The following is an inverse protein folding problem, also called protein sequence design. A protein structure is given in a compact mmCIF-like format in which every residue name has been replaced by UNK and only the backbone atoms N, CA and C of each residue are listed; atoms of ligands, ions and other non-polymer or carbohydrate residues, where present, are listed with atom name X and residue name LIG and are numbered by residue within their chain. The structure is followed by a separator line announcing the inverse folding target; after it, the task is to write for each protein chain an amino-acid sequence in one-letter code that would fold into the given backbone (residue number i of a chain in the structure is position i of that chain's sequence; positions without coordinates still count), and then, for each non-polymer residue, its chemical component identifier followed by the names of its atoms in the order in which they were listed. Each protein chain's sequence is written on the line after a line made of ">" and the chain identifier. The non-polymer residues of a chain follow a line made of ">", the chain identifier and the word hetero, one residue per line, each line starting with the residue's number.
data_IF_620219599179
#
_entry.id   IF_620219599179
#
_cell.length_a   1.000
_cell.length_b   1.000
_cell.length_c   1.000
_cell.angle_alpha   90.00
_cell.angle_beta   90.00
_cell.angle_gamma   90.00
#
_symmetry.space_group_name_H-M   'P 1'
#
loop_
_entity.id
_entity.type
_entity.pdbx_description
1 polymer ?
#
# COMPACT_ATOMS: atom_id res chain seq x y z
N UNK A 1 30.04 -13.65 0.07
CA UNK A 1 28.92 -13.48 -0.75
C UNK A 1 28.79 -13.54 -2.21
N UNK A 2 27.89 -14.45 -3.09
CA UNK A 2 28.01 -13.67 -4.73
C UNK A 2 27.12 -12.95 -4.63
N UNK A 3 27.72 -11.71 -5.16
CA UNK A 3 26.15 -10.88 -6.01
C UNK A 3 24.89 -11.64 -6.08
N UNK A 4 23.81 -10.93 -6.00
CA UNK A 4 22.47 -11.69 -6.50
C UNK A 4 22.15 -10.40 -6.90
N UNK A 5 21.02 -10.83 -7.71
CA UNK A 5 19.95 -10.27 -8.57
C UNK A 5 18.52 -11.05 -8.60
N UNK A 6 17.50 -9.79 -8.59
CA UNK A 6 16.16 -10.32 -8.64
C UNK A 6 16.20 -10.72 -10.19
N UNK A 7 16.93 -10.85 -11.25
CA UNK A 7 16.52 -11.23 -12.41
C UNK A 7 17.00 -12.94 -12.39
N UNK A 8 17.69 -13.22 -10.95
CA UNK A 8 18.83 -14.67 -11.22
C UNK A 8 18.12 -15.18 -9.95
N UNK A 9 16.65 -14.76 -9.62
CA UNK A 9 15.96 -15.99 -8.39
C UNK A 9 15.93 -17.11 -8.29
N UNK A 10 16.20 -17.34 -9.76
CA UNK A 10 15.92 -19.58 -9.92
C UNK A 10 17.61 -19.73 -9.42
N UNK A 11 17.93 -18.92 -9.21
CA UNK A 11 19.42 -19.92 -8.53
C UNK A 11 19.82 -19.08 -7.20
N UNK A 12 18.97 -18.23 -6.32
CA UNK A 12 19.13 -17.99 -5.21
C UNK A 12 19.24 -19.32 -4.00
N UNK A 13 18.68 -20.72 -4.39
CA UNK A 13 18.79 -21.60 -3.96
C UNK A 13 20.05 -22.65 -4.28
N UNK A 14 20.56 -22.02 -5.39
CA UNK A 14 21.56 -23.02 -5.40
C UNK A 14 22.89 -22.20 -4.75
N UNK A 15 23.27 -20.74 -4.41
CA UNK A 15 24.12 -20.05 -4.05
C UNK A 15 23.82 -20.01 -2.78
N UNK A 16 22.46 -20.15 -1.81
CA UNK A 16 22.12 -19.72 -0.56
C UNK A 16 20.71 -21.14 -0.48
N UNK A 17 21.31 -21.88 0.09
CA UNK A 17 20.64 -23.11 0.69
C UNK A 17 19.72 -22.83 1.49
N UNK A 18 19.31 -21.96 1.97
CA UNK A 18 18.22 -21.74 2.97
C UNK A 18 17.11 -20.88 1.75
N UNK A 19 17.58 -20.35 1.09
CA UNK A 19 16.13 -19.91 -0.54
C UNK A 19 15.70 -21.10 -0.84
N UNK A 20 15.81 -22.48 -0.56
CA UNK A 20 15.30 -23.49 -1.16
C UNK A 20 14.67 -23.91 0.18
N UNK A 21 14.28 -23.46 1.23
CA UNK A 21 13.77 -23.74 2.50
C UNK A 21 12.14 -24.19 2.28
N UNK A 22 11.15 -24.55 2.93
CA UNK A 22 9.83 -24.89 3.14
C UNK A 22 8.93 -24.10 4.09
N UNK A 23 9.74 -22.71 4.93
CA UNK A 23 9.13 -21.84 5.35
C UNK A 23 9.70 -20.52 4.90
N UNK A 24 9.80 -20.57 3.43
CA UNK A 24 10.02 -19.16 2.81
C UNK A 24 9.11 -18.33 2.49
N UNK A 25 9.07 -17.27 2.29
CA UNK A 25 8.41 -15.50 2.28
C UNK A 25 9.08 -14.98 0.66
N UNK A 26 7.75 -14.08 0.33
CA UNK A 26 6.24 -14.34 0.92
C UNK A 26 5.79 -15.34 0.16
N UNK A 27 4.03 -14.39 0.53
CA UNK A 27 3.65 -15.73 0.31
C UNK A 27 1.81 -15.24 0.07
N UNK A 28 0.86 -15.71 -0.70
CA UNK A 28 -0.33 -15.39 -0.99
C UNK A 28 -1.03 -15.62 -0.01
N UNK A 29 -1.96 -14.80 0.99
CA UNK A 29 -3.25 -14.71 1.80
C UNK A 29 -4.08 -15.16 1.36
N UNK A 30 -4.42 -16.14 1.86
CA UNK A 30 -6.25 -16.59 1.53
C UNK A 30 -6.60 -16.39 2.62
N UNK A 31 -7.65 -14.88 2.43
CA UNK A 31 -8.25 -15.03 3.52
C UNK A 31 -9.68 -15.46 3.86
N UNK A 32 -10.18 -16.45 3.35
CA UNK A 32 -10.78 -17.63 3.36
C UNK A 32 -10.54 -18.99 4.02
N UNK A 33 -9.10 -19.08 3.96
CA UNK A 33 -7.90 -20.07 4.97
C UNK A 33 -7.25 -19.55 6.10
N UNK A 34 -7.42 -18.11 6.11
CA UNK A 34 -6.81 -17.39 7.23
C UNK A 34 -7.60 -17.74 8.48
N UNK A 35 -7.03 -18.01 9.85
CA UNK A 35 -7.49 -18.86 11.25
C UNK A 35 -7.50 -17.48 12.12
N UNK A 36 -8.69 -17.05 12.16
CA UNK A 36 -8.99 -16.05 13.64
C UNK A 36 -8.13 -16.69 14.64
N UNK A 37 -7.62 -15.59 15.18
CA UNK A 37 -6.33 -16.07 16.46
C UNK A 37 -6.99 -14.73 17.04
N UNK A 38 -7.83 -15.17 18.19
CA UNK A 38 -7.87 -13.89 19.33
C UNK A 38 -6.56 -13.56 20.30
N UNK A 39 -6.10 -14.60 20.33
CA UNK A 39 -4.35 -13.87 21.01
C UNK A 39 -3.49 -13.31 20.42
N UNK A 40 -3.40 -12.70 19.07
CA UNK A 40 -3.15 -12.14 18.40
C UNK A 40 -3.60 -10.32 18.75
N UNK A 41 -2.67 -9.63 19.61
CA UNK A 41 -2.98 -8.56 20.35
C UNK A 41 -2.13 -7.70 19.49
N UNK A 42 -3.01 -6.38 19.38
CA UNK A 42 -2.57 -5.28 18.76
C UNK A 42 -1.01 -5.09 18.63
N UNK A 43 -0.82 -4.74 17.28
CA UNK A 43 0.77 -3.98 17.52
C UNK A 43 0.86 -2.73 18.25
N UNK A 44 1.85 -2.83 19.07
CA UNK A 44 2.28 -1.46 19.57
C UNK A 44 3.80 -0.73 19.54
N UNK A 45 3.54 0.59 19.08
CA UNK A 45 4.86 1.29 18.56
C UNK A 45 5.62 2.18 19.99
N UNK A 46 6.66 1.84 19.94
CA UNK A 46 7.23 3.08 21.15
C UNK A 46 8.26 3.74 20.17
N UNK A 47 8.42 5.24 20.25
CA UNK A 47 9.50 6.22 19.71
C UNK A 47 9.15 6.31 18.65
N UNK A 48 8.26 5.92 17.58
CA UNK A 48 8.71 6.11 15.90
C UNK A 48 8.38 7.37 15.90
N UNK A 49 7.91 8.45 16.33
CA UNK A 49 7.77 10.00 16.60
C UNK A 49 8.72 10.48 16.26
N UNK A 50 10.07 10.45 15.44
CA UNK A 50 11.30 10.91 15.96
C UNK A 50 11.52 12.65 15.55
N UNK A 51 12.23 13.18 16.14
CA UNK A 51 12.53 14.86 16.10
C UNK A 51 13.23 15.15 14.61
N UNK A 52 12.67 16.36 14.11
CA UNK A 52 13.45 16.80 12.91
C UNK A 52 14.68 16.65 13.25
N UNK A 53 15.42 17.09 14.10
CA UNK A 53 16.83 17.61 14.32
C UNK A 53 17.78 15.49 14.57
N UNK A 54 17.19 14.91 14.02
CA UNK A 54 17.65 13.44 14.18
C UNK A 54 17.61 13.57 12.56
N UNK A 55 18.88 13.05 11.99
CA UNK A 55 19.26 12.66 10.81
C UNK A 55 19.67 11.20 10.61
N UNK A 56 18.56 10.58 9.85
CA UNK A 56 18.51 9.26 9.30
C UNK A 56 19.18 9.11 7.82
N UNK A 57 19.38 7.98 7.78
CA UNK A 57 20.54 7.82 6.66
C UNK A 57 19.33 6.85 5.50
N UNK A 58 19.44 7.12 4.66
CA UNK A 58 19.11 7.02 3.50
C UNK A 58 19.75 6.51 2.40
N UNK A 59 19.79 5.32 1.79
CA UNK A 59 20.36 4.56 0.87
C UNK A 59 19.73 3.91 -0.09
N UNK A 60 20.38 3.78 -1.56
CA UNK A 60 20.27 2.87 -2.47
C UNK A 60 21.14 2.24 -2.02
N UNK A 61 20.81 0.76 -2.14
CA UNK A 61 21.43 -0.65 -1.77
C UNK A 61 21.94 -1.62 -3.23
N UNK A 62 21.27 -0.96 -4.35
CA UNK A 62 20.86 -1.54 -5.53
C UNK A 62 20.02 -2.65 -5.71
N UNK A 63 19.49 -2.75 -4.33
CA UNK A 63 18.03 -3.77 -4.05
C UNK A 63 17.02 -2.83 -3.75
N UNK A 64 17.13 -1.67 -3.41
CA UNK A 64 16.03 -1.16 -2.86
C UNK A 64 16.79 -0.02 -2.12
N UNK A 65 15.42 0.86 -2.22
CA UNK A 65 15.84 2.03 -0.87
C UNK A 65 15.74 1.53 0.58
N UNK A 66 16.89 1.78 1.12
CA UNK A 66 16.94 1.57 2.80
C UNK A 66 16.90 2.67 3.70
N UNK A 67 15.88 2.94 4.56
CA UNK A 67 15.80 3.93 5.89
C UNK A 67 16.50 3.39 6.99
N UNK A 68 17.76 3.62 7.27
CA UNK A 68 18.30 3.24 8.32
C UNK A 68 17.71 3.52 9.81
N UNK A 69 17.24 3.22 10.95
CA UNK A 69 16.24 3.74 12.28
C UNK A 69 17.46 3.39 13.03
N UNK A 70 17.03 4.33 14.53
CA UNK A 70 17.67 4.77 15.97
C UNK A 70 17.19 3.10 16.02
N UNK A 71 17.91 2.43 16.84
CA UNK A 71 17.55 1.28 17.74
C UNK A 71 16.29 1.55 19.18
N UNK A 72 16.18 3.29 19.57
CA UNK A 72 15.26 3.48 20.33
C UNK A 72 13.74 3.30 19.94
N UNK A 73 13.60 2.85 18.84
CA UNK A 73 11.90 2.33 18.26
C UNK A 73 12.52 1.06 18.70
N UNK A 74 10.65 0.39 19.10
CA UNK A 74 10.60 -0.53 19.70
C UNK A 74 9.26 -1.20 19.19
N UNK A 75 8.72 -2.62 19.18
CA UNK A 75 7.50 -3.31 19.08
C UNK A 75 7.61 -3.70 20.16
N UNK A 76 6.38 -2.94 21.20
CA UNK A 76 6.45 -2.83 22.80
C UNK A 76 5.10 -4.09 23.06
N UNK A 77 4.02 -4.78 21.86
CA UNK A 77 3.33 -4.98 22.15
C UNK A 77 2.53 -5.60 20.86
N UNK A 78 2.39 -6.40 21.11
CA UNK A 78 1.59 -7.45 20.15
C UNK A 78 2.67 -9.10 19.52
N UNK A 79 4.02 -8.95 20.52
CA UNK A 79 4.38 -10.08 20.39
C UNK A 79 5.04 -10.36 22.44
N UNK A 80 4.95 -11.61 22.38
CA UNK A 80 5.67 -12.06 23.95
C UNK A 80 6.83 -11.08 24.41
N UNK A 81 7.85 -11.33 23.14
CA UNK A 81 8.91 -10.10 23.34
C UNK A 81 9.17 -8.95 23.01
N UNK A 82 9.80 -8.09 23.50
CA UNK A 82 10.36 -6.60 22.47
C UNK A 82 11.20 -6.69 21.76
N UNK A 83 10.97 -6.34 20.01
CA UNK A 83 11.30 -6.28 19.16
C UNK A 83 12.06 -4.24 18.93
N UNK A 84 13.56 -4.36 18.78
CA UNK A 84 14.38 -3.15 18.06
C UNK A 84 14.13 -3.28 16.50
N UNK A 85 13.65 -2.07 16.58
CA UNK A 85 13.81 -1.76 15.13
C UNK A 85 15.46 -1.43 14.37
N UNK A 86 15.60 -2.37 13.04
CA UNK A 86 16.81 -2.12 12.42
C UNK A 86 16.82 -1.32 11.30
N UNK A 87 16.02 -1.14 10.16
CA UNK A 87 15.65 -0.34 9.53
C UNK A 87 14.51 -0.31 8.75
N UNK A 88 14.08 0.44 7.60
CA UNK A 88 12.75 -0.31 6.34
C UNK A 88 13.14 -0.01 5.26
N UNK A 89 12.20 -0.70 4.74
CA UNK A 89 13.03 -0.82 2.82
C UNK A 89 11.61 -0.81 2.31
N UNK A 90 11.72 -0.79 0.69
CA UNK A 90 10.16 -0.80 -0.08
C UNK A 90 10.69 -2.04 -0.82
N UNK A 91 9.57 -2.61 -1.64
CA UNK A 91 9.39 -3.55 -2.62
C UNK A 91 8.09 -2.85 -3.72
N UNK A 92 8.49 -2.58 -5.07
CA UNK A 92 7.31 -1.98 -6.24
C UNK A 92 7.95 -2.75 -7.28
N UNK A 93 6.92 -2.45 -8.08
CA UNK A 93 7.10 -2.98 -9.40
C UNK A 93 7.27 -2.07 -10.76
N UNK A 94 6.94 -1.97 -11.43
CA UNK A 94 7.66 -1.06 -12.41
C UNK A 94 6.34 -0.29 -13.14
N UNK A 95 6.30 0.91 -13.99
CA UNK A 95 4.95 1.48 -14.55
C UNK A 95 3.93 0.52 -15.62
N UNK A 96 4.73 -0.79 -15.86
CA UNK A 96 3.23 -1.81 -16.39
C UNK A 96 3.29 -2.35 -15.13
N UNK A 97 3.63 -2.79 -13.89
CA UNK A 97 2.79 -3.72 -13.17
C UNK A 97 3.16 -3.58 -11.55
N UNK A 98 2.24 -4.31 -10.62
CA UNK A 98 2.34 -4.10 -9.53
C UNK A 98 3.70 -4.80 -8.60
N UNK A 99 4.15 -4.37 -7.61
CA UNK A 99 4.98 -5.02 -6.96
C UNK A 99 5.46 -4.98 -5.60
N UNK A 100 4.28 -5.22 -4.93
CA UNK A 100 4.59 -5.77 -3.93
C UNK A 100 4.87 -7.22 -3.73
N UNK A 101 5.27 -7.96 -2.11
CA UNK A 101 6.15 -8.92 -2.55
C UNK A 101 4.61 -9.74 -2.02
N UNK A 102 4.16 -10.18 -0.93
CA UNK A 102 2.87 -10.12 -0.39
C UNK A 102 1.73 -10.24 -1.44
N UNK A 103 0.65 -11.38 -1.40
CA UNK A 103 -0.64 -11.52 -2.09
C UNK A 103 -1.80 -11.13 -1.51
N UNK A 104 -2.85 -11.13 -1.67
CA UNK A 104 -3.93 -11.07 -1.11
C UNK A 104 -4.66 -11.62 -1.77
N UNK A 105 -5.79 -12.94 -1.74
CA UNK A 105 -6.49 -13.44 -2.71
C UNK A 105 -6.09 -13.28 -4.20
N UNK A 106 -4.32 -14.10 -4.26
CA UNK A 106 -3.82 -13.82 -5.35
C UNK A 106 -3.44 -12.48 -5.95
N UNK A 107 -4.48 -11.48 -5.48
CA UNK A 107 -3.81 -9.57 -6.07
C UNK A 107 -2.78 -9.33 -5.40
N UNK A 108 -2.34 -8.39 -6.12
CA UNK A 108 -0.76 -7.80 -5.66
C UNK A 108 -0.89 -6.53 -6.02
N UNK A 109 -0.75 -5.78 -4.97
CA UNK A 109 -0.24 -4.33 -4.84
C UNK A 109 0.60 -3.73 -5.33
N UNK A 110 0.67 -2.46 -5.93
CA UNK A 110 1.53 -1.78 -6.48
C UNK A 110 2.60 -1.62 -5.85
N UNK A 111 3.22 -0.91 -4.17
CA UNK A 111 4.02 -1.82 -3.79
C UNK A 111 4.06 -2.17 -2.27
N UNK A 112 5.01 -2.39 -1.46
CA UNK A 112 5.13 -2.62 -0.47
C UNK A 112 6.13 -2.26 1.06
N UNK A 113 6.00 -1.81 1.68
CA UNK A 113 6.98 -1.51 2.82
C UNK A 113 7.41 -2.08 3.52
N UNK A 114 8.36 -2.80 4.67
CA UNK A 114 8.74 -3.34 5.19
C UNK A 114 9.13 -2.36 6.38
N UNK A 115 8.76 -2.87 7.50
CA UNK A 115 9.51 -2.07 8.54
C UNK A 115 10.34 -3.20 9.45
N UNK A 116 11.75 -3.82 9.54
CA UNK A 116 12.40 -5.08 10.07
C UNK A 116 12.51 -4.83 11.30
N UNK A 117 12.78 -5.57 12.34
CA UNK A 117 12.80 -5.74 14.16
C UNK A 117 13.68 -7.07 14.27
N UNK A 118 14.48 -6.54 15.46
CA UNK A 118 14.85 -7.73 15.97
C UNK A 118 15.02 -7.61 17.29
N UNK A 119 15.32 -9.63 17.78
CA UNK A 119 14.40 -9.49 19.15
C UNK A 119 15.24 -8.65 19.92
N UNK A 120 14.59 -8.42 21.27
CA UNK A 120 16.45 -7.87 22.41
C UNK A 120 16.54 -9.29 23.23
N UNK A 121 15.90 -10.12 22.90
CA UNK A 121 16.82 -11.55 22.90
C UNK A 121 18.05 -11.55 22.56
N UNK A 122 18.65 -11.02 22.04
CA UNK A 122 19.81 -10.98 20.97
C UNK A 122 20.84 -9.66 21.18
N UNK A 123 21.94 -9.78 21.33
CA UNK A 123 22.46 -8.28 21.27
C UNK A 123 22.60 -7.86 20.24
N UNK A 124 22.26 -8.12 18.57
CA UNK A 124 22.38 -7.47 17.53
C UNK A 124 21.18 -7.91 16.64
N UNK A 125 21.10 -7.30 15.42
CA UNK A 125 20.61 -7.83 14.62
C UNK A 125 21.36 -8.71 13.92
N UNK A 126 22.31 -9.08 13.65
CA UNK A 126 23.37 -9.89 13.25
C UNK A 126 23.43 -11.44 13.64
N UNK A 127 23.37 -11.18 14.96
CA UNK A 127 22.95 -12.56 15.75
C UNK A 127 21.55 -12.60 15.64
N UNK A 128 20.59 -11.62 15.59
CA UNK A 128 18.93 -12.48 15.63
C UNK A 128 18.86 -13.04 13.91
N UNK A 129 19.19 -12.40 13.12
CA UNK A 129 18.93 -12.75 12.07
C UNK A 129 19.02 -14.09 11.42
N UNK A 130 20.01 -14.83 12.18
CA UNK A 130 19.92 -16.46 11.83
C UNK A 130 19.43 -17.43 12.88
N UNK A 131 18.54 -16.70 14.18
CA UNK A 131 18.05 -17.35 14.84
C UNK A 131 16.28 -17.31 14.70
N UNK A 132 15.25 -18.69 15.11
CA UNK A 132 14.27 -18.99 14.75
C UNK A 132 13.44 -17.49 14.74
N UNK A 133 13.21 -17.31 16.22
CA UNK A 133 12.68 -16.01 16.27
C UNK A 133 13.10 -14.55 16.53
N UNK A 134 14.28 -14.63 15.53
CA UNK A 134 15.02 -13.56 15.94
C UNK A 134 14.66 -12.14 14.84
N UNK A 135 13.53 -12.26 14.09
CA UNK A 135 13.40 -11.27 13.34
C UNK A 135 11.95 -11.09 13.70
N UNK A 136 11.21 -9.49 13.47
CA UNK A 136 9.50 -9.41 13.04
C UNK A 136 9.67 -8.18 11.99
N UNK A 137 9.03 -8.64 11.28
CA UNK A 137 8.80 -8.04 9.82
C UNK A 137 7.20 -7.21 9.85
N UNK A 138 6.89 -5.95 9.99
CA UNK A 138 5.88 -4.94 9.63
C UNK A 138 5.62 -4.84 8.33
N UNK A 139 4.61 -5.55 7.67
CA UNK A 139 4.79 -5.14 5.93
C UNK A 139 3.40 -4.51 5.85
N UNK A 140 3.13 -3.53 4.86
CA UNK A 140 1.67 -2.86 4.73
C UNK A 140 2.26 -2.59 2.93
N UNK A 141 0.81 -2.67 2.36
CA UNK A 141 0.76 -2.54 1.03
C UNK A 141 0.76 -1.36 0.32
N UNK A 142 1.13 -0.58 -0.17
CA UNK A 142 0.89 0.52 -0.95
C UNK A 142 -0.05 0.70 -2.41
N UNK A 143 -0.91 1.41 -2.36
CA UNK A 143 -1.64 1.07 -3.48
C UNK A 143 -1.93 2.88 -3.88
N UNK A 144 -2.31 3.13 -5.13
CA UNK A 144 -2.68 4.25 -5.68
C UNK A 144 -3.92 5.38 -5.42
N UNK A 145 -3.57 6.14 -4.32
CA UNK A 145 -4.87 6.95 -4.32
C UNK A 145 -4.86 8.45 -5.04
N UNK A 146 -5.59 9.43 -4.66
CA UNK A 146 -5.96 10.53 -5.79
C UNK A 146 -4.85 11.46 -4.60
N UNK A 147 -4.74 11.67 -3.54
CA UNK A 147 -3.82 12.30 -2.63
C UNK A 147 -2.30 11.99 -2.25
N UNK A 148 -1.79 12.84 -2.06
CA UNK A 148 -0.10 12.89 -1.92
C UNK A 148 0.01 12.12 -0.28
N UNK A 149 0.66 11.54 0.16
CA UNK A 149 0.92 10.67 1.24
C UNK A 149 2.01 11.61 1.73
N UNK A 150 1.61 12.59 2.94
CA UNK A 150 2.88 13.38 3.72
C UNK A 150 3.95 12.29 3.96
N UNK A 151 3.74 11.32 5.13
CA UNK A 151 4.65 10.41 5.76
C UNK A 151 5.85 10.06 4.34
N UNK A 152 5.29 9.68 3.10
CA UNK A 152 6.07 8.76 1.94
C UNK A 152 6.85 9.85 1.52
N UNK A 153 6.07 10.98 1.52
CA UNK A 153 7.03 12.29 0.92
C UNK A 153 8.53 12.71 1.60
N UNK A 154 8.29 12.17 2.65
CA UNK A 154 9.99 12.43 3.56
C UNK A 154 10.79 11.77 3.10
N UNK A 155 10.80 10.25 2.35
CA UNK A 155 11.29 9.67 1.62
C UNK A 155 11.83 9.67 0.35
N UNK A 156 10.42 9.74 -0.64
CA UNK A 156 10.51 9.84 -1.70
C UNK A 156 10.82 11.18 -2.54
N UNK A 157 10.94 11.99 -1.74
CA UNK A 157 11.27 13.79 -1.89
C UNK A 157 12.82 13.74 -2.56
N UNK A 158 13.65 12.66 -1.41
CA UNK A 158 15.27 12.24 -1.73
C UNK A 158 15.83 11.17 -2.55
N UNK A 159 14.96 10.29 -3.04
CA UNK A 159 15.37 9.40 -4.10
C UNK A 159 16.35 9.90 -5.48
N UNK A 160 15.89 11.25 -5.74
CA UNK A 160 16.93 11.87 -6.84
C UNK A 160 18.04 12.28 -6.33
N UNK A 161 18.59 12.17 -4.63
CA UNK A 161 19.95 12.20 -4.27
C UNK A 161 20.41 10.81 -4.41
N UNK A 162 19.79 9.86 -4.66
CA UNK A 162 20.63 8.28 -4.43
C UNK A 162 20.16 7.55 -5.05
N UNK A 163 20.23 7.97 -6.68
CA UNK A 163 20.05 7.23 -7.88
C UNK A 163 21.09 6.24 -7.93
N UNK A 164 22.03 6.19 -8.12
CA UNK A 164 22.86 5.39 -8.64
C UNK A 164 23.06 4.41 -7.20
N UNK A 165 23.64 3.37 -7.45
CA UNK A 165 24.18 2.06 -6.44
C UNK A 165 25.14 2.59 -5.44
N UNK A 166 24.80 2.56 -3.59
CA UNK A 166 26.00 2.82 -2.88
C UNK A 166 25.83 4.83 -2.48
N UNK A 167 24.76 5.38 -3.01
CA UNK A 167 24.84 6.55 -2.74
C UNK A 167 23.85 6.62 -1.29
N UNK A 168 24.12 7.71 -0.96
CA UNK A 168 23.42 7.49 0.36
C UNK A 168 23.18 9.42 0.87
N UNK A 169 22.10 9.51 1.68
CA UNK A 169 21.16 10.85 1.83
C UNK A 169 20.82 11.09 3.10
N UNK A 170 21.02 12.49 3.80
CA UNK A 170 20.09 12.18 4.84
C UNK A 170 19.21 13.12 4.97
N UNK A 171 18.29 12.14 5.77
CA UNK A 171 17.19 12.63 6.25
C UNK A 171 16.44 13.08 7.56
N UNK A 172 15.71 14.62 7.46
CA UNK A 172 15.54 14.97 9.00
C UNK A 172 14.58 13.80 9.55
N UNK A 173 14.78 13.44 10.69
CA UNK A 173 13.79 12.93 12.19
C UNK A 173 11.87 13.16 11.43
N UNK A 174 11.38 11.77 11.17
CA UNK A 174 9.94 12.18 11.22
C UNK A 174 9.01 11.36 12.39
N UNK A 175 8.08 11.18 11.69
CA UNK A 175 6.91 10.55 12.14
C UNK A 175 6.77 9.16 11.22
N UNK A 176 8.03 8.10 11.69
CA UNK A 176 7.98 6.71 11.24
C UNK A 176 6.72 6.17 11.18
N UNK A 177 5.33 6.02 12.49
CA UNK A 177 4.15 5.21 12.38
C UNK A 177 3.57 5.94 11.57
N UNK A 178 3.09 7.18 10.90
CA UNK A 178 2.62 7.40 9.87
C UNK A 178 2.79 6.53 8.25
N UNK A 179 4.54 5.73 8.27
CA UNK A 179 4.54 5.06 6.95
C UNK A 179 3.55 3.71 7.39
N UNK A 180 2.67 3.27 8.68
CA UNK A 180 2.13 2.28 8.91
C UNK A 180 0.61 2.80 8.84
N UNK A 181 -0.46 1.75 8.75
CA UNK A 181 -1.99 2.24 9.07
C UNK A 181 -2.16 2.76 9.89
N UNK A 182 -3.10 3.61 9.80
CA UNK A 182 -3.16 4.15 11.56
C UNK A 182 -4.00 3.32 11.99
N UNK A 183 -4.77 1.90 11.68
CA UNK A 183 -5.15 0.89 12.82
C UNK A 183 -4.16 -0.18 12.21
N UNK A 184 -3.90 -0.19 13.63
CA UNK A 184 -2.42 -2.01 13.39
C UNK A 184 -3.37 -2.91 14.35
N UNK A 185 -4.64 -3.07 14.54
CA UNK A 185 -5.28 -3.91 14.90
C UNK A 185 -5.51 -5.24 14.44
N UNK A 186 -5.61 -4.91 13.52
CA UNK A 186 -5.91 -5.81 11.75
C UNK A 186 -4.98 -6.20 10.53
N UNK A 187 -4.76 -7.53 11.26
CA UNK A 187 -3.25 -8.23 10.43
C UNK A 187 -3.66 -9.64 10.01
N UNK A 188 -2.66 -9.77 9.24
CA UNK A 188 -2.08 -11.14 9.48
C UNK A 188 -0.90 -11.49 9.53
N UNK A 189 -0.58 -13.25 9.98
CA UNK A 189 0.22 -13.35 10.70
C UNK A 189 0.91 -14.42 10.74
N UNK A 190 2.68 -14.99 10.28
CA UNK A 190 2.55 -16.30 9.77
C UNK A 190 4.28 -16.50 10.55
N UNK A 191 4.59 -17.39 10.31
CA UNK A 191 6.49 -17.25 10.32
C UNK A 191 6.78 -17.96 8.98
N UNK A 192 7.82 -17.07 8.83
CA UNK A 192 8.41 -17.46 7.79
C UNK A 192 9.99 -17.10 7.46
N UNK A 193 10.24 -16.18 6.09
CA UNK A 193 11.60 -15.95 6.29
C UNK A 193 12.13 -14.30 5.91
N UNK A 194 13.33 -13.86 5.45
CA UNK A 194 13.42 -13.11 5.25
C UNK A 194 13.17 -13.63 3.24
N UNK A 195 13.06 -12.57 2.59
CA UNK A 195 12.77 -12.41 1.09
C UNK A 195 13.78 -12.19 -0.12
N UNK A 196 14.77 -11.90 0.63
CA UNK A 196 16.26 -12.02 0.18
C UNK A 196 17.56 -12.91 0.22
N UNK A 197 18.34 -13.11 -0.22
CA UNK A 197 19.44 -13.76 -0.06
C UNK A 197 20.01 -13.26 1.63
N UNK A 198 20.48 -13.83 2.72
CA UNK A 198 20.20 -15.69 2.67
C UNK A 198 18.81 -16.23 2.60
N UNK A 199 17.39 -15.49 2.97
CA UNK A 199 16.66 -16.56 3.18
C UNK A 199 16.61 -16.89 4.26
N UNK A 200 17.19 -16.24 5.43
CA UNK A 200 16.81 -17.28 6.93
C UNK A 200 15.44 -17.46 7.33
N UNK A 201 15.07 -18.49 7.78
CA UNK A 201 13.83 -18.58 7.92
C UNK A 201 13.58 -18.27 9.44
N UNK A 202 13.51 -17.16 9.87
CA UNK A 202 14.07 -16.51 10.89
C UNK A 202 12.64 -15.43 11.64
N UNK A 203 11.75 -15.09 10.55
CA UNK A 203 10.78 -13.90 10.29
C UNK A 203 9.40 -14.01 10.89
N UNK A 204 9.15 -13.46 12.26
CA UNK A 204 7.27 -13.18 12.35
C UNK A 204 7.08 -12.06 11.15
N UNK A 205 6.21 -12.71 10.61
CA UNK A 205 5.86 -11.99 9.88
C UNK A 205 4.12 -11.10 10.22
N UNK A 206 4.16 -9.57 9.74
CA UNK A 206 2.93 -9.43 10.44
C UNK A 206 2.15 -8.22 9.18
N UNK A 207 1.48 -8.52 8.08
CA UNK A 207 0.89 -7.95 7.14
C UNK A 207 -0.43 -7.05 7.45
N UNK A 208 -0.52 -5.94 7.64
CA UNK A 208 -1.65 -5.18 7.62
C UNK A 208 -2.67 -5.64 6.82
N UNK A 209 -3.94 -5.60 7.20
CA UNK A 209 -5.19 -5.62 6.18
C UNK A 209 -5.28 -4.29 5.77
N UNK A 210 -5.22 -3.22 6.02
CA UNK A 210 -5.50 -1.66 5.84
C UNK A 210 -4.02 -1.55 4.93
N UNK A 211 -4.55 -1.12 3.44
CA UNK A 211 -3.35 -0.31 2.70
C UNK A 211 -3.30 0.87 3.03
N UNK A 212 -1.69 1.51 2.30
CA UNK A 212 -1.40 3.16 2.22
C UNK A 212 -2.06 3.51 1.09
N UNK A 213 -2.41 4.57 0.79
CA UNK A 213 -2.54 5.53 -0.69
C UNK A 213 -1.30 6.30 -0.56
N UNK A 214 -0.65 6.23 -1.74
CA UNK A 214 0.33 7.39 -2.28
C UNK A 214 -0.79 7.79 -3.65
N UNK A 215 -0.25 9.13 -3.62
CA UNK A 215 -0.32 9.79 -5.43
C UNK A 215 0.09 8.53 -6.50
N UNK A 216 -0.20 9.02 -7.25
CA UNK A 216 0.33 8.54 -8.85
C UNK A 216 1.66 9.00 -9.15
N UNK A 217 1.77 10.35 -8.52
CA UNK A 217 3.13 11.01 -9.17
C UNK A 217 4.32 10.28 -7.92
N UNK A 218 3.69 10.36 -7.23
CA UNK A 218 4.62 9.60 -5.61
C UNK A 218 5.09 7.84 -5.73
N UNK A 219 4.26 7.03 -6.31
CA UNK A 219 4.18 5.61 -7.32
C UNK A 219 5.11 6.10 -8.50
N UNK A 220 5.12 6.90 -9.50
CA UNK A 220 5.96 7.13 -10.49
C UNK A 220 7.60 7.00 -10.17
N UNK A 221 7.60 8.47 -8.95
CA UNK A 221 9.08 8.71 -8.23
C UNK A 221 9.65 7.04 -8.01
N UNK A 222 8.96 6.46 -7.01
CA UNK A 222 9.49 5.17 -6.26
C UNK A 222 9.88 4.36 -7.60
N UNK A 223 9.09 3.98 -8.64
CA UNK A 223 9.28 2.83 -10.09
C UNK A 223 10.54 3.56 -11.02
N UNK A 224 10.74 4.77 -10.53
CA UNK A 224 11.43 5.05 -12.16
C UNK A 224 12.91 5.81 -11.46
N UNK A 225 12.74 6.13 -10.44
CA UNK A 225 14.05 7.34 -10.09
C UNK A 225 15.57 5.92 -9.84
N UNK A 226 15.68 5.17 -9.10
CA UNK A 226 16.98 4.38 -8.69
C UNK A 226 17.16 3.28 -9.65
N UNK A 227 18.40 3.19 -9.49
CA UNK A 227 19.11 2.55 -10.56
C UNK A 227 19.86 1.00 -9.58
N UNK A 228 20.01 -0.01 -10.40
CA UNK A 228 20.55 -1.10 -9.79
C UNK A 228 21.66 -1.61 -10.26
N UNK A 229 22.42 -2.24 -9.87
CA UNK A 229 23.66 -2.58 -10.22
C UNK A 229 24.43 -3.12 -11.77
N UNK A 230 23.15 -3.38 -11.90
CA UNK A 230 23.64 -3.38 -13.85
C UNK A 230 23.09 -2.46 -14.67
N UNK A 231 23.10 -0.95 -13.59
CA UNK A 231 22.65 0.64 -14.29
C UNK A 231 21.00 0.30 -14.86
N UNK A 232 20.17 -0.45 -14.78
CA UNK A 232 19.16 0.04 -15.48
C UNK A 232 18.45 0.14 -14.19
N UNK A 233 17.40 0.69 -14.71
CA UNK A 233 16.13 1.39 -13.06
C UNK A 233 15.51 0.15 -12.43
N UNK A 234 16.00 0.60 -11.03
CA UNK A 234 15.78 -0.95 -9.99
C UNK A 234 13.62 -0.56 -10.36
N UNK A 235 13.49 -1.53 -10.58
CA UNK A 235 11.91 -2.02 -10.86
C UNK A 235 12.24 -3.86 -10.42
N UNK A 236 10.75 -3.84 -10.40
CA UNK A 236 10.03 -5.39 -10.07
C UNK A 236 11.15 -6.24 -8.85
N UNK A 237 11.67 -4.98 -7.78
CA UNK A 237 12.99 -5.87 -6.83
C UNK A 237 11.70 -6.31 -5.54
N UNK A 238 10.87 -7.74 -6.39
CA UNK A 238 10.51 -8.26 -5.33
C UNK A 238 9.91 -9.83 -5.85
N UNK A 239 10.17 -10.77 -4.80
CA UNK A 239 10.21 -12.61 -4.85
C UNK A 239 8.83 -12.65 -5.09
N UNK A 240 8.78 -13.38 -5.95
CA UNK A 240 7.38 -14.30 -6.34
C UNK A 240 7.51 -15.47 -4.92
N UNK A 241 5.74 -14.98 -5.16
CA UNK A 241 4.92 -15.79 -3.68
C UNK A 241 5.69 -17.35 -3.29
N UNK A 242 5.78 -18.01 -2.31
CA UNK A 242 6.05 -18.83 -2.07
C UNK A 242 5.06 -19.53 -1.35
N UNK A 243 5.35 -21.37 -1.11
CA UNK A 243 4.31 -22.20 -0.97
C UNK A 243 4.32 -22.26 0.42
N UNK A 244 2.97 -22.38 0.73
CA UNK A 244 2.61 -22.09 2.36
C UNK A 244 3.27 -23.78 3.36
N UNK A 245 3.15 -24.93 2.14
CA UNK A 245 4.02 -25.90 2.87
C UNK A 245 3.28 -26.25 4.31
N UNK A 246 2.12 -26.30 4.49
CA UNK A 246 1.28 -26.64 5.50
C UNK A 246 1.41 -25.81 6.46
N UNK A 247 2.24 -24.45 6.62
CA UNK A 247 2.03 -23.06 7.78
C UNK A 247 0.36 -22.38 7.45
N UNK A 248 -0.18 -22.19 8.28
CA UNK A 248 -1.15 -21.49 8.64
C UNK A 248 -0.86 -20.00 9.09
N UNK A 249 -1.83 -19.60 8.25
CA UNK A 249 -1.58 -17.78 8.46
C UNK A 249 -2.60 -17.77 9.58
N UNK A 250 -2.42 -16.41 10.35
CA UNK A 250 -2.96 -16.00 11.07
C UNK A 250 -3.98 -15.30 10.88
N UNK A 251 -5.11 -14.77 11.74
CA UNK A 251 -5.64 -13.21 11.48
C UNK A 251 -5.99 -13.01 12.80
N UNK A 252 -5.87 -11.56 13.07
CA UNK A 252 -6.13 -10.61 14.68
C UNK A 252 -7.37 -10.34 14.21
N UNK A 253 -8.84 -10.48 13.42
CA UNK A 253 -9.94 -10.80 13.03
C UNK A 253 -10.86 -11.68 12.32
N UNK A 254 -12.09 -11.42 12.23
CA UNK A 254 -12.63 -12.34 11.78
C UNK A 254 -12.45 -12.17 10.50
N UNK A 255 -12.12 -12.89 9.56
CA UNK A 255 -12.40 -12.68 8.06
C UNK A 255 -13.33 -13.57 7.49
N UNK A 256 -14.57 -12.82 6.86
CA UNK A 256 -15.65 -13.30 6.32
C UNK A 256 -15.43 -14.57 5.52
N UNK A 257 -16.05 -15.66 5.39
CA UNK A 257 -15.72 -16.64 4.12
C UNK A 257 -16.34 -15.96 3.30
N UNK A 258 -15.86 -16.30 2.38
CA UNK A 258 -16.43 -16.08 0.64
C UNK A 258 -17.15 -17.49 0.51
N UNK A 259 -18.49 -17.76 0.44
CA UNK A 259 -18.96 -18.68 -0.07
C UNK A 259 -18.71 -18.80 -1.47
N UNK A 260 -17.91 -20.17 -1.55
CA UNK A 260 -17.69 -20.80 -2.63
C UNK A 260 -18.87 -21.19 -3.17
N UNK A 261 -19.33 -20.31 -4.23
CA UNK A 261 -20.24 -20.77 -5.39
C UNK A 261 -19.46 -22.30 -6.02
N UNK A 262 -19.98 -23.38 -5.58
CA UNK A 262 -19.64 -24.58 -6.26
C UNK A 262 -20.46 -24.93 -7.34
N UNK A 263 -20.11 -24.98 -8.68
CA UNK A 263 -21.28 -25.28 -10.08
C UNK A 263 -21.16 -26.89 -9.61
N UNK A 264 -22.20 -27.16 -9.52
CA UNK A 264 -22.64 -28.78 -9.04
C UNK A 264 -23.97 -28.77 -9.46
N UNK A 265 -23.67 -29.65 -10.58
CA UNK A 265 -24.50 -30.67 -11.73
C UNK A 265 -26.18 -30.22 -12.02
N UNK A 266 -26.52 -30.36 -13.17
CA UNK A 266 -27.72 -30.58 -13.25
C UNK A 266 -28.32 -31.62 -13.42
N UNK A 267 -29.79 -31.90 -12.38
CA UNK A 267 -30.99 -32.06 -13.24
C UNK A 267 -32.54 -31.53 -12.74
N UNK A 268 -33.00 -31.31 -13.88
CA UNK A 268 -34.44 -31.49 -14.16
C UNK A 268 -35.69 -30.69 -13.00
N UNK A 269 -36.39 -30.39 -13.31
CA UNK A 269 -38.03 -29.29 -13.54
C UNK A 269 -38.50 -29.64 -12.43
N UNK A 270 -38.99 -28.46 -12.00
CA UNK A 270 -41.11 -28.17 -12.35
C UNK A 270 -41.01 -26.76 -12.01
N UNK A 271 -42.41 -25.93 -12.68
CA UNK A 271 -43.10 -24.73 -12.43
C UNK A 271 -43.19 -24.05 -11.64
N UNK A 272 -43.09 -22.86 -12.02
CA UNK A 272 -44.04 -21.64 -11.43
C UNK A 272 -43.83 -21.58 -9.83
N UNK A 273 -43.83 -20.09 -9.62
CA UNK A 273 -43.93 -19.40 -8.44
C UNK A 273 -43.54 -18.30 -8.17
N UNK A 274 -43.65 -17.07 -8.49
CA UNK A 274 -43.44 -15.63 -8.70
C UNK A 274 -44.05 -15.26 -6.97
N UNK A 275 -43.02 -15.42 -5.98
CA UNK A 275 -43.74 -14.52 -4.82
C UNK A 275 -42.32 -13.54 -4.46
N UNK A 276 -42.38 -12.27 -4.76
CA UNK A 276 -41.50 -11.26 -4.64
C UNK A 276 -41.52 -10.79 -3.32
N UNK A 277 -40.33 -11.47 -2.31
CA UNK A 277 -40.00 -10.71 -1.21
C UNK A 277 -39.29 -10.06 -1.32
N UNK A 278 -39.57 -8.69 -1.29
CA UNK A 278 -38.48 -7.56 -1.26
C UNK A 278 -37.44 -7.81 -0.11
N UNK A 279 -36.22 -7.92 0.07
CA UNK A 279 -34.99 -7.60 0.49
C UNK A 279 -35.48 -6.03 1.03
N UNK A 280 -35.17 -5.94 2.55
CA UNK A 280 -35.38 -5.02 3.18
C UNK A 280 -34.30 -3.64 2.43
N UNK A 281 -32.96 -4.48 1.47
CA UNK A 281 -32.18 -3.43 0.75
C UNK A 281 -32.96 -2.70 -0.87
N UNK A 282 -33.97 -3.41 -0.92
CA UNK A 282 -34.75 -3.07 -2.24
C UNK A 282 -35.67 -1.96 -1.95
N UNK A 283 -36.56 -2.23 -0.77
CA UNK A 283 -37.12 -0.94 -0.54
C UNK A 283 -36.34 0.04 0.29
N UNK A 284 -35.06 0.03 0.80
CA UNK A 284 -34.35 1.15 0.94
C UNK A 284 -33.67 2.12 -0.29
N UNK A 285 -33.75 1.02 -1.76
CA UNK A 285 -33.09 1.24 -2.98
C UNK A 285 -34.06 2.21 -3.47
N UNK A 286 -35.40 1.92 -3.69
CA UNK A 286 -36.39 2.17 -3.96
C UNK A 286 -36.69 3.95 -3.31
N UNK A 287 -37.00 3.71 -2.57
CA UNK A 287 -36.90 5.03 -1.40
C UNK A 287 -36.06 6.17 -1.80
N UNK A 288 -34.19 5.67 -1.75
CA UNK A 288 -33.42 6.69 -2.20
C UNK A 288 -33.18 7.15 -3.58
N UNK A 289 -33.97 6.58 -4.73
CA UNK A 289 -34.39 6.39 -5.89
C UNK A 289 -35.22 7.67 -6.08
N UNK A 290 -36.46 7.31 -5.32
CA UNK A 290 -37.71 8.09 -5.22
C UNK A 290 -37.20 10.15 -4.92
N UNK A 291 -36.24 9.20 -3.70
CA UNK A 291 -35.59 10.76 -2.88
C UNK A 291 -35.09 11.73 -3.71
N UNK A 292 -34.33 11.13 -4.77
CA UNK A 292 -32.70 11.36 -5.02
C UNK A 292 -33.78 12.11 -6.06
N UNK A 293 -35.06 11.46 -7.01
CA UNK A 293 -35.29 12.03 -7.93
C UNK A 293 -36.41 13.70 -7.87
N UNK A 294 -37.16 13.79 -6.70
CA UNK A 294 -37.69 14.30 -6.13
C UNK A 294 -36.67 16.13 -5.36
N UNK A 295 -36.06 15.09 -5.40
CA UNK A 295 -34.80 16.97 -4.79
C UNK A 295 -33.74 16.91 -6.24
N UNK A 296 -33.82 16.38 -7.39
CA UNK A 296 -33.23 16.34 -8.37
C UNK A 296 -34.02 17.63 -9.33
N UNK A 297 -35.44 16.81 -9.03
CA UNK A 297 -36.50 17.92 -9.69
C UNK A 297 -36.75 19.31 -8.86
N UNK A 298 -36.60 19.16 -7.66
CA UNK A 298 -36.79 20.29 -7.18
C UNK A 298 -35.66 21.60 -7.19
N UNK A 299 -34.85 21.04 -7.05
CA UNK A 299 -33.35 21.75 -7.88
C UNK A 299 -33.28 21.89 -9.02
N UNK A 300 -33.78 21.25 -10.27
CA UNK A 300 -33.86 21.69 -11.71
C UNK A 300 -35.16 23.13 -11.57
N UNK A 301 -36.14 22.78 -10.60
CA UNK A 301 -36.97 23.95 -10.76
C UNK A 301 -36.55 24.91 -10.57
N UNK A 302 -35.53 25.10 -9.47
CA UNK A 302 -35.20 26.31 -8.39
C UNK A 302 -34.39 26.52 -9.68
N UNK A 303 -33.57 25.95 -10.34
CA UNK A 303 -32.77 26.90 -11.61
C UNK A 303 -32.91 27.52 -12.62
N UNK A 304 -34.82 26.98 -13.29
CA UNK A 304 -35.67 27.19 -13.86
C UNK A 304 -36.07 28.89 -13.53
N UNK A 305 -36.26 28.93 -12.43
CA UNK A 305 -37.47 29.96 -11.49
C UNK A 305 -36.03 30.83 -11.80
N UNK A 306 -34.92 30.64 -10.92
CA UNK A 306 -33.60 31.46 -10.91
C UNK A 306 -33.22 32.37 -12.10
N UNK A 307 -33.49 31.49 -13.16
CA UNK A 307 -33.10 31.93 -14.32
C UNK A 307 -34.27 32.84 -15.18
N UNK A 308 -35.92 32.52 -15.09
CA UNK A 308 -36.84 32.80 -15.27
C UNK A 308 -36.42 34.50 -14.84
N UNK A 309 -36.01 34.69 -13.34
CA UNK A 309 -36.43 36.01 -12.71
C UNK A 309 -35.02 36.88 -13.29
N UNK A 310 -33.83 35.95 -13.67
CA UNK A 310 -32.65 37.04 -13.95
C UNK A 310 -33.06 37.80 -15.39
N UNK A 311 -33.78 36.71 -16.06
CA UNK A 311 -34.51 36.86 -17.65
C UNK A 311 -35.08 38.09 -17.60
N UNK A 312 -35.70 38.53 -16.52
CA UNK A 312 -36.77 39.62 -16.52
C UNK A 312 -36.39 41.23 -16.00
N UNK A 313 -35.19 40.78 -15.99
CA UNK A 313 -34.26 42.26 -15.04
C UNK A 313 -33.20 42.56 -16.52
N UNK A 314 -33.26 41.87 -17.64
CA UNK A 314 -32.28 42.18 -18.77
C UNK A 314 -33.47 42.92 -20.09
N UNK A 315 -34.20 44.08 -19.79
CA UNK A 315 -34.99 44.68 -21.08
C UNK A 315 -34.48 45.73 -21.02
N UNK A 316 -32.94 46.37 -21.67
CA UNK A 316 -33.07 47.63 -22.07
C UNK A 316 -34.12 48.77 -23.45
N UNK A 317 -35.02 49.40 -22.71
CA UNK A 317 -35.20 50.19 -23.17
C UNK A 317 -34.17 51.55 -23.46
N UNK A 318 -33.04 51.80 -23.90
CA UNK A 318 -33.05 53.35 -24.67
C UNK A 318 -31.72 53.71 -25.74
N UNK A 319 -32.12 53.88 -26.88
CA UNK A 319 -31.22 55.21 -27.52
C UNK A 319 -29.88 55.12 -28.33
N UNK A 320 -30.07 55.11 -29.40
CA UNK A 320 -29.20 54.94 -30.23
C UNK A 320 -28.32 56.50 -30.48
N UNK A 321 -27.17 56.34 -30.19
CA UNK A 321 -25.92 57.57 -30.52
C UNK A 321 -24.97 56.69 -31.15
N UNK A 322 -24.96 57.43 -32.81
CA UNK A 322 -24.26 57.03 -33.78
C UNK A 322 -23.15 57.98 -33.43
N UNK A 323 -21.60 57.49 -33.80
CA UNK A 323 -20.53 58.26 -34.00
C UNK A 323 -20.08 57.53 -35.14
N UNK A 324 -19.91 58.63 -36.35
CA UNK A 324 -18.87 57.97 -37.38
C UNK A 324 -17.21 58.96 -37.53
N UNK A 325 -17.01 58.11 -38.11
CA UNK A 325 -15.24 58.17 -37.90
C UNK A 325 -14.90 59.13 -39.44
N UNK A 326 -14.00 59.58 -39.03
CA UNK A 326 -13.87 60.76 -39.92
C UNK A 326 -12.57 60.75 -40.77
N UNK A 327 -11.89 60.41 -41.45
CA UNK A 327 -10.64 60.23 -42.18
C UNK A 327 -9.92 61.64 -42.35
N UNK A 328 -8.75 61.64 -41.82
CA UNK A 328 -7.83 62.23 -43.10
C UNK A 328 -6.91 62.01 -43.81
N UNK A 329 -6.12 62.29 -44.95
CA UNK A 329 -5.08 61.93 -45.64
C UNK A 329 -3.87 62.12 -45.40
N UNK A 330 -3.03 62.08 -45.73
CA UNK A 330 -1.30 62.16 -45.98
C UNK A 330 -1.10 63.81 -46.94
N UNK A 331 -0.73 64.58 -46.25
CA UNK A 331 0.25 65.25 -47.39
C UNK A 331 1.05 66.01 -47.03
N UNK A 332 2.70 65.85 -47.37
CA UNK A 332 4.12 67.23 -47.44
C UNK A 332 4.43 66.99 -46.03
#
# INVERSE_FOLDING_TARGET
>A
HSHWSYEDLKHWSTDYSDCGGTKQSPINVDTAQAIFSPDLRPIQLSGYSLPANKQLKLKNNGHTVVLDLPESLALTGGYAQQYRVAQLHLHWGSPSGPGSEHTVNGRRFAAEIHVVHYNTKYDSFTEAMVNPDGLAVLAAFLEVGHGENQYYHEILEHLPEIQEVGQETLVPGFNIAGLLPANLKFYFHYNGSLTTPPCYQTVKWTIFNQTMLLSHHQMSLLVSTLRSPDDKLLQNNYRPVQNLHGRRVLASFQTTPSVKHSPGSDDSATAEGHSSSFHAGDVLAVLFGVLFAVTALAFLLYIYKHRSQNARLDSPTKSKVIYTAASTENTA
#
